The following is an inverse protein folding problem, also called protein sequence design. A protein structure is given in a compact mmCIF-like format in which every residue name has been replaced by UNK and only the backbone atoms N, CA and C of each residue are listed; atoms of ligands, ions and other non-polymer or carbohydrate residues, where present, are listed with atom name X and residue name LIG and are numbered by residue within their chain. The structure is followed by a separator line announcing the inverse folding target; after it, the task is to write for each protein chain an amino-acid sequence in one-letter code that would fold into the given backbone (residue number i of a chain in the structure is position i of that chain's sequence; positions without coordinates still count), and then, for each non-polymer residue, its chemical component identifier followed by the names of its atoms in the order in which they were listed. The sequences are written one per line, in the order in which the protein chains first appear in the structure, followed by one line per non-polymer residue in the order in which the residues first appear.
data_IF_751271024611
#
_entry.id   IF_751271024611
#
_cell.length_a   1.000
_cell.length_b   1.000
_cell.length_c   1.000
_cell.angle_alpha   90.00
_cell.angle_beta   90.00
_cell.angle_gamma   90.00
#
_symmetry.space_group_name_H-M   'P 1'
#
loop_
_entity.id
_entity.type
_entity.pdbx_description
1 polymer ?
#
# COMPACT_ATOMS: atom_id res chain seq x y z
N UNK A 1 16.51 3.64 19.98
CA UNK A 1 14.99 3.53 18.89
C UNK A 1 15.15 1.90 18.67
N UNK A 2 14.41 0.88 19.36
CA UNK A 2 14.22 -0.20 19.41
C UNK A 2 14.09 -0.65 17.52
N UNK A 3 14.80 -1.23 17.02
CA UNK A 3 14.43 -2.22 15.95
C UNK A 3 12.96 -2.98 15.96
N UNK A 4 12.61 -2.54 15.23
CA UNK A 4 11.07 -2.93 14.88
C UNK A 4 11.00 -4.82 13.98
N UNK A 5 12.39 -4.75 13.16
CA UNK A 5 12.14 -6.09 12.14
C UNK A 5 13.75 -6.82 13.13
N UNK A 6 13.24 -8.26 13.19
CA UNK A 6 14.92 -9.14 13.27
C UNK A 6 15.87 -9.17 12.55
N UNK A 7 17.29 -8.55 13.10
CA UNK A 7 18.22 -8.74 11.36
C UNK A 7 17.72 -9.33 10.80
N UNK A 8 17.44 -10.49 10.63
CA UNK A 8 17.64 -11.97 9.56
C UNK A 8 16.39 -11.70 8.69
N UNK A 9 15.60 -10.95 9.04
CA UNK A 9 14.42 -10.35 7.92
C UNK A 9 14.89 -9.44 7.02
N UNK A 10 16.22 -8.39 7.19
CA UNK A 10 16.35 -7.41 7.08
C UNK A 10 17.14 -8.16 5.68
N UNK A 11 18.38 -9.32 6.52
CA UNK A 11 18.62 -10.11 5.41
C UNK A 11 18.52 -11.00 4.66
N UNK A 12 17.25 -11.54 4.96
CA UNK A 12 16.65 -12.11 3.60
C UNK A 12 15.93 -10.97 2.84
N UNK A 13 15.74 -10.08 3.07
CA UNK A 13 15.30 -8.74 2.04
C UNK A 13 16.26 -8.57 1.04
N UNK A 14 17.21 -8.28 1.79
CA UNK A 14 18.65 -8.03 0.99
C UNK A 14 19.39 -9.25 -0.42
N UNK A 15 19.46 -10.43 0.42
CA UNK A 15 19.69 -11.97 -0.49
C UNK A 15 18.37 -11.86 -1.66
N UNK A 16 16.89 -12.32 -1.23
CA UNK A 16 15.74 -12.32 -2.27
C UNK A 16 15.12 -11.17 -2.86
N UNK A 17 15.25 -10.03 -2.73
CA UNK A 17 14.63 -8.44 -2.90
C UNK A 17 13.24 -8.86 -2.53
N UNK A 18 12.98 -9.65 -1.43
CA UNK A 18 11.27 -9.77 -0.42
C UNK A 18 11.69 -10.16 0.24
N UNK A 19 10.33 -9.84 1.20
CA UNK A 19 10.41 -10.41 2.20
C UNK A 19 8.90 -10.45 2.89
N UNK A 20 8.14 -11.32 3.55
CA UNK A 20 6.99 -11.39 4.09
C UNK A 20 6.68 -10.94 5.65
N UNK A 21 6.40 -9.31 6.24
CA UNK A 21 6.03 -9.46 7.42
C UNK A 21 4.69 -9.55 8.02
N UNK A 22 4.11 -10.37 8.22
CA UNK A 22 3.15 -11.38 9.09
C UNK A 22 2.80 -10.01 10.36
N UNK A 23 1.52 -9.24 10.23
CA UNK A 23 0.94 -8.83 11.14
C UNK A 23 1.53 -7.54 11.10
N UNK A 24 1.98 -6.85 10.10
CA UNK A 24 2.45 -5.63 10.25
C UNK A 24 1.54 -4.68 10.28
N UNK A 25 0.76 -4.28 10.19
CA UNK A 25 -0.05 -3.46 9.29
C UNK A 25 -1.80 -4.10 10.65
N UNK A 26 -1.96 -2.84 11.38
CA UNK A 26 -3.20 -3.34 12.69
C UNK A 26 -4.51 -3.41 11.76
N UNK A 27 -4.97 -4.14 12.30
CA UNK A 27 -6.23 -4.08 11.72
C UNK A 27 -7.41 -3.23 11.97
N UNK A 28 -6.80 -1.75 12.69
CA UNK A 28 -7.78 -0.64 12.69
C UNK A 28 -7.14 0.25 11.65
N UNK A 29 -5.55 0.06 11.19
CA UNK A 29 -5.02 0.70 10.36
C UNK A 29 -5.62 -0.28 8.83
N UNK A 30 -6.01 -1.11 8.63
CA UNK A 30 -6.79 -1.58 7.66
C UNK A 30 -7.98 -1.61 7.35
N UNK A 31 -8.42 -1.28 8.43
CA UNK A 31 -9.89 -0.65 8.16
C UNK A 31 -9.77 0.36 8.05
N UNK A 32 -8.84 1.82 8.33
CA UNK A 32 -8.77 3.05 8.11
C UNK A 32 -8.17 3.20 6.67
N UNK A 33 -7.27 2.18 6.31
CA UNK A 33 -7.25 1.90 4.38
C UNK A 33 -8.01 1.37 3.48
N UNK A 34 -9.18 0.69 3.83
CA UNK A 34 -10.39 -0.03 3.40
C UNK A 34 -11.45 1.37 3.43
N UNK A 35 -11.26 1.95 4.15
CA UNK A 35 -12.20 3.68 4.25
C UNK A 35 -11.66 4.72 2.87
N UNK A 36 -9.91 4.40 2.65
CA UNK A 36 -9.19 5.54 2.11
C UNK A 36 -9.63 4.89 0.72
N UNK A 37 -9.78 3.36 0.30
CA UNK A 37 -10.26 2.77 -1.00
C UNK A 37 -11.65 3.32 -1.37
N UNK A 38 -12.06 3.02 -0.29
CA UNK A 38 -13.91 3.57 -0.72
C UNK A 38 -13.87 4.76 -1.31
N UNK A 39 -13.38 5.50 -0.49
CA UNK A 39 -13.31 7.31 -1.07
C UNK A 39 -13.00 7.39 -2.45
N UNK A 40 -11.51 6.61 -2.35
CA UNK A 40 -10.90 6.55 -3.87
C UNK A 40 -11.76 6.38 -4.86
N UNK A 41 -12.44 4.90 -4.58
CA UNK A 41 -13.62 4.64 -5.91
C UNK A 41 -15.02 5.46 -5.76
N UNK A 42 -15.11 6.35 -4.89
CA UNK A 42 -16.38 7.73 -5.03
C UNK A 42 -15.88 8.17 -6.26
N UNK A 43 -14.31 9.19 -5.36
CA UNK A 43 -14.07 10.29 -5.96
C UNK A 43 -12.74 9.90 -6.62
N UNK A 44 -12.24 9.36 -7.81
CA UNK A 44 -11.13 8.74 -8.44
C UNK A 44 -10.11 9.66 -8.85
N UNK A 45 -9.11 9.52 -8.61
CA UNK A 45 -7.84 10.35 -8.99
C UNK A 45 -7.75 11.02 -10.37
N UNK A 46 -6.67 11.61 -11.17
CA UNK A 46 -6.54 11.82 -12.24
C UNK A 46 -6.18 10.66 -13.44
N UNK A 47 -5.29 9.82 -12.23
CA UNK A 47 -5.05 9.16 -13.32
C UNK A 47 -5.83 7.64 -12.84
N UNK A 48 -7.10 7.35 -12.52
CA UNK A 48 -7.75 6.64 -12.54
C UNK A 48 -8.05 5.68 -13.63
N UNK A 49 -8.42 4.67 -13.57
CA UNK A 49 -8.36 4.02 -14.82
C UNK A 49 -8.86 2.51 -14.85
N UNK A 50 -10.31 2.11 -15.71
CA UNK A 50 -10.75 1.11 -15.55
C UNK A 50 -10.57 0.12 -17.03
N UNK A 51 -9.85 -1.16 -16.21
CA UNK A 51 -9.40 -2.03 -16.96
C UNK A 51 -10.53 -2.56 -17.63
N UNK A 52 -11.57 -2.91 -16.75
CA UNK A 52 -12.49 -3.71 -17.47
C UNK A 52 -13.04 -2.82 -18.41
N UNK A 53 -13.50 -4.20 -19.96
CA UNK A 53 -13.81 -3.29 -20.69
C UNK A 53 -15.72 -3.26 -20.65
N UNK A 54 -16.38 -2.50 -21.37
CA UNK A 54 -17.86 -1.97 -21.51
C UNK A 54 -18.52 -3.39 -21.69
N UNK A 55 -19.29 -4.29 -20.75
CA UNK A 55 -20.03 -5.14 -21.04
C UNK A 55 -19.80 -6.61 -20.41
N UNK A 56 -18.07 -6.52 -20.41
CA UNK A 56 -17.43 -7.83 -19.68
C UNK A 56 -18.06 -7.63 -17.93
N UNK A 57 -17.66 -9.06 -17.63
CA UNK A 57 -17.66 -9.23 -16.09
C UNK A 57 -17.04 -8.84 -14.84
N UNK A 58 -17.05 -8.53 -13.55
CA UNK A 58 -16.02 -8.51 -12.95
C UNK A 58 -15.50 -6.84 -12.64
N UNK A 59 -14.94 -6.32 -12.44
CA UNK A 59 -14.23 -5.01 -11.85
C UNK A 59 -12.70 -4.96 -11.84
N UNK A 60 -12.07 -4.51 -12.50
CA UNK A 60 -10.08 -4.07 -12.21
C UNK A 60 -10.33 -2.32 -12.50
N UNK A 61 -10.55 -1.78 -11.07
CA UNK A 61 -10.16 -0.42 -10.77
C UNK A 61 -8.46 -0.48 -10.68
N UNK A 62 -7.83 0.30 -11.12
CA UNK A 62 -6.75 1.39 -10.60
C UNK A 62 -6.43 2.43 -10.79
N UNK A 63 -5.79 2.82 -9.77
CA UNK A 63 -5.41 4.29 -9.64
C UNK A 63 -3.85 4.38 -8.83
N UNK A 64 -3.39 5.94 -9.04
CA UNK A 64 -1.98 6.10 -8.44
C UNK A 64 -1.87 7.25 -7.79
N UNK A 65 -1.09 7.75 -6.84
CA UNK A 65 -0.46 8.93 -6.47
C UNK A 65 -1.99 9.97 -5.64
N UNK A 66 -2.61 9.16 -4.88
CA UNK A 66 -4.01 10.21 -4.35
C UNK A 66 -3.56 10.56 -2.65
N UNK A 67 -2.48 10.01 -2.40
CA UNK A 67 -1.74 9.82 -0.56
C UNK A 67 -2.05 11.51 -0.61
N UNK A 68 -1.90 12.30 -1.55
CA UNK A 68 -1.73 14.05 -1.12
C UNK A 68 -3.58 14.24 -1.19
N UNK A 69 -4.48 13.99 -1.35
CA UNK A 69 -6.17 13.54 -1.74
C UNK A 69 -6.88 12.77 -0.26
N UNK A 70 -6.14 11.69 0.26
CA UNK A 70 -6.89 10.76 0.65
C UNK A 70 -5.45 10.47 2.07
N UNK A 71 -6.05 11.38 3.11
CA UNK A 71 -5.81 11.03 4.60
C UNK A 71 -5.48 9.63 4.61
N UNK A 72 -5.59 9.04 4.85
CA UNK A 72 -5.27 7.04 5.01
C UNK A 72 -4.32 6.53 4.55
N UNK A 73 -3.78 7.07 3.06
CA UNK A 73 -3.00 6.98 2.36
C UNK A 73 -1.50 7.60 2.76
N UNK A 74 -1.65 8.66 2.94
CA UNK A 74 -1.16 9.55 3.77
C UNK A 74 -0.13 8.81 4.78
N UNK A 75 -1.38 8.66 5.63
CA UNK A 75 -0.68 8.36 6.99
C UNK A 75 -0.51 6.99 7.16
N UNK A 76 -0.77 5.95 6.70
CA UNK A 76 -0.41 4.74 6.29
C UNK A 76 1.39 4.37 5.75
N UNK A 77 1.72 5.76 4.62
CA UNK A 77 2.56 5.62 3.99
C UNK A 77 4.28 6.67 4.93
N UNK A 78 3.40 7.47 5.91
CA UNK A 78 4.39 8.34 6.56
C UNK A 78 4.48 8.37 7.93
N UNK A 79 3.84 7.46 8.51
CA UNK A 79 3.72 7.31 10.14
C UNK A 79 3.27 5.66 10.36
N UNK A 80 3.52 5.21 11.68
CA UNK A 80 3.74 4.00 12.10
C UNK A 80 4.32 3.10 11.48
N UNK A 81 4.47 1.72 11.08
CA UNK A 81 5.14 0.47 11.22
C UNK A 81 5.36 0.33 9.81
N UNK A 82 4.44 0.80 8.63
CA UNK A 82 4.85 0.62 7.16
C UNK A 82 6.08 1.43 6.91
N UNK A 83 6.60 2.61 7.21
CA UNK A 83 7.88 3.31 7.09
C UNK A 83 8.91 3.03 7.88
N UNK A 84 8.72 2.57 9.01
CA UNK A 84 9.86 1.84 9.66
C UNK A 84 10.37 0.72 9.41
N UNK A 85 9.53 -0.16 8.69
CA UNK A 85 9.81 -1.57 8.15
C UNK A 85 10.51 -1.64 7.08
N UNK A 86 10.05 -0.49 6.10
CA UNK A 86 10.66 0.04 4.90
C UNK A 86 12.01 0.45 5.11
N UNK A 87 12.28 1.60 6.11
CA UNK A 87 13.49 2.28 6.72
C UNK A 87 14.28 0.51 6.99
N UNK A 88 14.31 -0.04 7.87
CA UNK A 88 15.10 -1.34 8.30
C UNK A 88 15.44 -1.81 7.40
N UNK A 89 14.41 -2.48 6.37
CA UNK A 89 14.80 -3.29 4.96
C UNK A 89 15.66 -2.86 4.26
N UNK A 90 15.74 -1.69 3.92
CA UNK A 90 16.75 -0.75 3.18
C UNK A 90 18.18 -0.67 3.74
N UNK A 91 17.98 -0.29 4.77
CA UNK A 91 18.97 -0.39 5.69
C UNK A 91 19.28 1.75 6.10
N UNK A 92 17.63 1.88 5.60
CA UNK A 92 18.16 3.44 5.20
C UNK A 92 18.06 4.26 6.53
N UNK A 93 18.81 5.53 6.94
CA UNK A 93 17.92 6.44 7.75
C UNK A 93 16.79 7.36 7.23
N UNK A 94 16.49 7.15 6.66
CA UNK A 94 15.06 7.56 5.80
C UNK A 94 14.17 7.28 4.59
N UNK A 95 13.23 6.60 4.82
CA UNK A 95 12.16 6.47 3.61
C UNK A 95 11.25 7.68 3.25
N UNK A 96 11.02 7.79 1.83
CA UNK A 96 9.98 8.52 1.40
C UNK A 96 8.72 8.24 0.73
N UNK A 97 7.73 8.48 0.79
CA UNK A 97 6.65 8.36 0.21
C UNK A 97 6.69 8.71 -1.08
N UNK A 98 6.91 8.27 -2.13
CA UNK A 98 7.39 8.64 -3.62
C UNK A 98 5.47 8.13 -4.36
N UNK A 99 5.11 7.52 -4.25
CA UNK A 99 4.27 6.97 -4.57
C UNK A 99 3.04 5.75 -3.90
N UNK A 100 1.80 6.08 -4.13
CA UNK A 100 0.73 4.35 -4.24
C UNK A 100 -0.11 4.14 -4.85
N UNK A 101 -0.38 3.19 -4.72
CA UNK A 101 -1.02 2.33 -5.61
C UNK A 101 -2.54 2.24 -5.18
N UNK A 102 -3.56 1.88 -5.88
CA UNK A 102 -4.70 1.21 -5.20
C UNK A 102 -5.34 0.29 -6.33
N UNK A 103 -5.47 -0.80 -6.25
CA UNK A 103 -5.55 -1.87 -7.19
C UNK A 103 -6.42 -2.39 -7.05
N UNK A 104 -7.81 -2.52 -7.04
CA UNK A 104 -9.35 -3.43 -7.06
C UNK A 104 -9.59 -4.22 -7.80
N UNK A 105 -9.55 -5.53 -8.12
CA UNK A 105 -9.78 -6.51 -8.71
C UNK A 105 -10.61 -7.60 -7.66
N UNK A 106 -11.77 -7.28 -8.41
CA UNK A 106 -13.79 -8.23 -8.22
C UNK A 106 -13.19 -9.53 -8.58
N UNK A 107 -13.73 -10.28 -8.06
CA UNK A 107 -14.11 -11.70 -9.21
C UNK A 107 -14.83 -11.82 -10.38
N UNK A 108 -14.62 -12.99 -11.53
CA UNK A 108 -14.74 -12.65 -12.15
C UNK A 108 -14.18 -11.96 -13.43
N UNK A 109 -13.23 -10.78 -13.04
CA UNK A 109 -12.31 -10.17 -13.99
C UNK A 109 -11.26 -11.03 -14.92
N UNK A 110 -11.30 -10.97 -16.19
CA UNK A 110 -10.19 -11.65 -16.68
C UNK A 110 -9.37 -10.97 -17.29
#
# INVERSE_FOLDING_TARGET
MSRLLDPSVAETYQRDGVVVLKGLVSPESIAELADGVERNLQSPGPWANEYTPTGATGRFFDDYVNWQRIEQFARAGTTGPIPRAARELMGSKVARLFHEHVLVKEAETK
#
